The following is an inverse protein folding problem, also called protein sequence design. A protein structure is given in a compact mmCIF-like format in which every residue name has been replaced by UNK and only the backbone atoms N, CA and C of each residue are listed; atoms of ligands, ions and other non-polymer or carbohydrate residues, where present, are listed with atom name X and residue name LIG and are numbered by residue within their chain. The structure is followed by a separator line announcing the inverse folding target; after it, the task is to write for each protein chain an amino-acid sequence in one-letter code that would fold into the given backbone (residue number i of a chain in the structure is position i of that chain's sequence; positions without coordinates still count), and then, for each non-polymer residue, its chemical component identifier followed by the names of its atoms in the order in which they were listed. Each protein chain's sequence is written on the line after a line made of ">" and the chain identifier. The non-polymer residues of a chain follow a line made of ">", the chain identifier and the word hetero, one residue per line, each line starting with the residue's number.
data_IF_355016841074
#
_entry.id   IF_355016841074
#
_cell.length_a   1.000
_cell.length_b   1.000
_cell.length_c   1.000
_cell.angle_alpha   90.00
_cell.angle_beta   90.00
_cell.angle_gamma   90.00
#
_symmetry.space_group_name_H-M   'P 1'
#
loop_
_entity.id
_entity.type
_entity.pdbx_description
1 polymer ?
#
# COMPACT_ATOMS: atom_id res chain seq x y z
N UNK A 1 -9.16 -20.65 -4.74
CA UNK A 1 -8.48 -20.02 -3.90
C UNK A 1 -8.54 -18.87 -5.21
N UNK A 2 -8.50 -17.43 -4.71
CA UNK A 2 -8.41 -16.48 -5.77
C UNK A 2 -7.09 -16.06 -6.47
N UNK A 3 -6.85 -17.04 -6.25
CA UNK A 3 -5.22 -16.98 -7.16
C UNK A 3 -4.20 -15.65 -5.87
N UNK A 4 -4.85 -15.08 -5.06
CA UNK A 4 -3.69 -13.96 -4.45
C UNK A 4 -2.90 -14.19 -3.43
N UNK A 5 -2.27 -13.31 -2.64
CA UNK A 5 -1.30 -13.74 -1.81
C UNK A 5 -1.88 -13.79 -0.30
N UNK A 6 -1.81 -14.59 0.42
CA UNK A 6 -2.64 -14.47 1.47
C UNK A 6 -2.80 -13.07 2.80
N UNK A 7 -1.74 -12.56 2.30
CA UNK A 7 -1.82 -11.46 3.31
C UNK A 7 -3.26 -10.38 2.76
N UNK A 8 -3.13 -10.37 1.35
CA UNK A 8 -4.68 -9.66 0.57
C UNK A 8 -5.74 -9.36 1.75
N UNK A 9 -5.88 -10.60 2.26
CA UNK A 9 -7.39 -10.91 3.03
C UNK A 9 -8.63 -10.41 2.22
N UNK A 10 -9.77 -10.48 2.53
CA UNK A 10 -10.54 -9.94 2.35
C UNK A 10 -11.11 -8.00 1.94
N UNK A 11 -10.75 -7.53 2.77
CA UNK A 11 -10.95 -6.28 2.61
C UNK A 11 -10.34 -5.64 1.25
N UNK A 12 -11.70 -5.00 0.40
CA UNK A 12 -11.83 -4.20 -0.81
C UNK A 12 -9.99 -3.58 -1.01
N UNK A 13 -9.62 -2.47 -0.01
CA UNK A 13 -8.65 -1.50 0.21
C UNK A 13 -7.09 -2.39 -0.42
N UNK A 14 -7.60 -3.83 0.36
CA UNK A 14 -6.20 -4.51 -0.14
C UNK A 14 -6.22 -5.25 -1.00
N UNK A 15 -7.83 -5.81 -1.41
CA UNK A 15 -7.87 -6.42 -2.53
C UNK A 15 -7.04 -5.49 -3.92
N UNK A 16 -8.01 -4.34 -3.62
CA UNK A 16 -7.63 -3.43 -5.47
C UNK A 16 -5.84 -2.79 -4.72
N UNK A 17 -5.42 -2.63 -3.71
CA UNK A 17 -4.09 -2.25 -3.74
C UNK A 17 -2.89 -3.49 -3.86
N UNK A 18 -3.46 -4.58 -3.22
CA UNK A 18 -2.68 -6.40 -3.90
C UNK A 18 -2.68 -6.13 -5.32
N UNK A 19 -3.76 -6.00 -6.53
CA UNK A 19 -3.95 -6.34 -7.52
C UNK A 19 -3.56 -5.21 -8.81
N UNK A 20 -2.99 -4.16 -8.11
CA UNK A 20 -3.46 -2.97 -8.71
C UNK A 20 -1.78 -2.34 -8.92
N UNK A 21 -1.45 -2.34 -7.50
CA UNK A 21 -0.68 -1.45 -6.99
C UNK A 21 1.16 -2.27 -6.98
N UNK A 22 0.79 -3.36 -5.91
CA UNK A 22 1.76 -3.78 -5.39
C UNK A 22 2.22 -5.16 -6.02
N UNK A 23 3.88 -5.05 -6.54
CA UNK A 23 4.48 -5.37 -7.34
C UNK A 23 4.42 -5.46 -8.80
N UNK A 24 3.58 -4.20 -8.90
CA UNK A 24 3.67 -3.38 -9.78
C UNK A 24 4.55 -2.86 -10.37
N UNK A 25 5.70 -2.54 -11.47
CA UNK A 25 6.72 -2.05 -11.55
C UNK A 25 6.24 -0.74 -11.62
N UNK A 26 7.00 0.81 -10.75
CA UNK A 26 6.76 2.12 -10.90
C UNK A 26 8.20 2.75 -11.08
N UNK A 27 8.48 3.58 -11.94
CA UNK A 27 9.03 4.34 -12.67
C UNK A 27 9.20 5.80 -12.55
N UNK A 28 8.09 6.39 -11.69
CA UNK A 28 8.14 7.90 -11.46
C UNK A 28 8.33 7.99 -9.60
N UNK A 29 9.71 8.32 -9.42
CA UNK A 29 10.76 8.92 -8.85
C UNK A 29 10.11 9.63 -7.59
N UNK A 30 8.44 10.34 -7.67
CA UNK A 30 7.85 10.88 -6.24
C UNK A 30 7.67 9.87 -5.90
N UNK A 31 6.20 9.10 -6.56
CA UNK A 31 5.90 7.90 -6.32
C UNK A 31 6.42 7.07 -5.63
N UNK A 32 7.60 6.83 -6.18
CA UNK A 32 8.53 5.55 -5.27
C UNK A 32 9.44 5.92 -4.05
N UNK A 33 9.03 7.52 -3.76
CA UNK A 33 9.84 8.23 -2.50
C UNK A 33 8.47 8.26 -1.44
N UNK A 34 7.25 8.07 -2.19
CA UNK A 34 6.09 8.32 -1.54
C UNK A 34 6.17 6.83 -1.10
N UNK A 35 6.10 5.58 -1.67
CA UNK A 35 6.38 4.64 -1.10
C UNK A 35 6.80 4.10 -0.09
N UNK A 36 8.49 4.59 -0.33
CA UNK A 36 9.62 4.26 0.04
C UNK A 36 9.31 4.81 1.98
N UNK A 37 8.50 6.52 1.83
CA UNK A 37 8.28 7.20 3.17
C UNK A 37 7.12 6.27 4.04
N UNK A 38 6.11 6.10 3.09
CA UNK A 38 4.45 4.94 3.86
C UNK A 38 5.08 3.79 4.68
N UNK A 39 6.64 3.39 3.92
CA UNK A 39 6.93 2.03 4.63
C UNK A 39 7.42 2.39 5.74
N UNK A 40 8.42 3.64 6.12
CA UNK A 40 8.75 3.68 7.07
C UNK A 40 7.91 4.31 8.07
N UNK A 41 6.80 4.61 7.35
CA UNK A 41 5.57 4.80 9.11
C UNK A 41 5.03 3.74 9.01
N UNK A 42 4.46 2.73 8.94
CA UNK A 42 4.78 1.78 8.87
C UNK A 42 5.23 0.68 10.72
N UNK A 43 5.90 1.26 11.01
CA UNK A 43 7.48 0.48 11.97
C UNK A 43 6.04 0.30 13.26
N UNK A 44 5.85 -0.92 13.52
CA UNK A 44 4.90 -1.62 14.71
C UNK A 44 3.11 -1.09 14.40
N UNK A 45 2.92 -1.35 13.00
CA UNK A 45 1.91 -0.97 12.63
C UNK A 45 0.87 -1.86 11.73
N UNK A 46 0.40 -2.00 11.50
CA UNK A 46 0.03 -2.72 9.98
C UNK A 46 -0.10 -2.06 8.65
N UNK A 47 0.02 -2.93 7.57
CA UNK A 47 0.21 -1.83 6.52
C UNK A 47 -1.27 -1.39 5.96
N UNK A 48 -2.34 -1.71 6.55
CA UNK A 48 -3.98 -1.61 6.11
C UNK A 48 -3.89 -0.27 7.07
N UNK A 49 -3.55 -0.13 8.24
CA UNK A 49 -3.05 1.52 8.54
C UNK A 49 -2.61 2.48 7.79
N UNK A 50 -1.81 1.98 7.08
CA UNK A 50 -0.90 3.32 6.15
C UNK A 50 -1.68 3.53 4.55
N UNK A 51 -2.68 2.50 4.17
CA UNK A 51 -3.28 2.63 3.35
C UNK A 51 -4.79 3.58 3.49
N UNK A 52 -5.29 2.85 4.30
CA UNK A 52 -6.42 4.09 4.93
C UNK A 52 -6.11 5.46 5.64
N UNK A 53 -4.70 5.74 6.26
CA UNK A 53 -4.30 6.82 6.14
C UNK A 53 -3.37 7.68 4.68
N UNK A 54 -3.10 7.12 3.74
CA UNK A 54 -2.66 7.33 2.17
C UNK A 54 -2.70 9.27 1.94
N UNK A 55 -4.13 9.48 1.61
CA UNK A 55 -4.21 10.46 1.31
C UNK A 55 -4.44 11.41 1.86
N UNK A 56 -4.25 11.25 3.75
CA UNK A 56 -4.02 12.38 4.52
C UNK A 56 -2.73 12.44 4.52
N UNK A 57 -1.46 11.82 4.39
CA UNK A 57 -0.22 11.88 4.45
C UNK A 57 0.07 12.98 2.92
N UNK A 58 -0.58 12.80 2.12
CA UNK A 58 -0.43 13.51 0.70
C UNK A 58 -0.76 15.31 1.02
N UNK A 59 -2.00 15.71 1.70
CA UNK A 59 -2.70 16.45 2.33
C UNK A 59 -2.03 17.40 3.01
N UNK A 60 -0.68 16.69 3.72
CA UNK A 60 -0.13 17.49 5.15
C UNK A 60 1.37 18.15 4.78
#
# INVERSE_FOLDING_TARGET
>A
MDGRCGWAGPEQIYVDYHDTEWGVPEYDARTLWEKLILDGFQAGLSWITILKKRENFQAA
#
